data_IF_605423183890
#
_entry.id   IF_605423183890
#
_cell.length_a   1.000
_cell.length_b   1.000
_cell.length_c   1.000
_cell.angle_alpha   90.00
_cell.angle_beta   90.00
_cell.angle_gamma   90.00
#
_symmetry.space_group_name_H-M   'P 1'
#
loop_
_entity.id
_entity.type
_entity.pdbx_description
1 polymer ?
#
# COMPACT_ATOMS: atom_id res chain seq x y z
N UNK A 1 29.80 19.40 -0.80
CA UNK A 1 29.89 19.10 1.34
C UNK A 1 28.49 18.89 2.01
N UNK A 2 28.37 17.79 2.56
CA UNK A 2 27.26 17.71 2.65
C UNK A 2 27.16 17.97 4.17
N UNK A 3 26.54 19.30 4.61
CA UNK A 3 26.44 19.41 5.76
C UNK A 3 25.68 18.11 6.66
N UNK A 4 26.50 17.37 7.57
CA UNK A 4 25.47 16.40 8.60
C UNK A 4 24.78 17.18 9.22
N UNK A 5 23.40 16.76 9.12
CA UNK A 5 22.34 17.75 9.74
C UNK A 5 22.08 16.79 11.36
N UNK A 6 22.47 17.31 12.60
CA UNK A 6 22.41 16.70 13.74
C UNK A 6 20.47 16.73 14.12
N UNK A 7 20.52 15.74 14.24
CA UNK A 7 18.98 15.45 14.23
C UNK A 7 18.78 15.65 15.72
N UNK A 8 19.43 14.92 16.60
CA UNK A 8 19.45 15.39 18.28
C UNK A 8 19.06 16.34 18.94
N UNK A 9 20.16 17.90 18.15
CA UNK A 9 20.40 18.70 18.28
C UNK A 9 19.13 19.47 17.91
N UNK A 10 18.58 19.16 16.82
CA UNK A 10 17.24 19.96 16.25
C UNK A 10 16.08 19.75 17.22
N UNK A 11 15.76 18.12 17.45
CA UNK A 11 15.03 17.77 18.73
C UNK A 11 14.96 18.73 19.74
N UNK A 12 15.43 18.24 20.44
CA UNK A 12 15.79 18.73 21.89
C UNK A 12 15.66 20.38 21.19
N UNK A 13 15.64 21.05 20.64
CA UNK A 13 15.53 22.63 20.31
C UNK A 13 14.23 22.66 19.80
N UNK A 14 13.10 21.52 19.17
CA UNK A 14 11.80 21.87 18.86
C UNK A 14 11.26 21.30 19.74
N UNK A 15 11.45 20.79 20.44
CA UNK A 15 10.47 20.12 21.93
C UNK A 15 10.78 21.43 23.06
N UNK A 16 11.72 22.26 22.99
CA UNK A 16 11.81 23.04 24.07
C UNK A 16 10.93 24.03 24.24
N UNK A 17 10.56 24.52 25.13
CA UNK A 17 8.87 25.03 25.29
C UNK A 17 9.69 27.00 25.62
N UNK A 18 10.76 26.89 25.95
CA UNK A 18 10.95 28.46 25.80
C UNK A 18 11.69 28.97 24.61
N UNK A 19 11.98 27.92 22.93
CA UNK A 19 12.05 27.97 21.88
C UNK A 19 10.73 28.21 21.10
N UNK A 20 10.17 29.13 21.35
CA UNK A 20 8.92 29.13 20.21
C UNK A 20 9.60 28.64 18.99
N UNK A 21 8.60 28.15 18.07
CA UNK A 21 9.12 27.80 16.95
C UNK A 21 8.66 29.31 16.01
N UNK A 22 9.30 30.39 15.60
CA UNK A 22 9.11 31.35 14.51
C UNK A 22 8.71 30.71 13.39
N UNK A 23 7.15 31.73 13.61
CA UNK A 23 5.80 31.59 12.62
C UNK A 23 6.69 31.62 11.41
N UNK A 24 6.15 30.68 10.46
CA UNK A 24 6.35 30.27 9.39
C UNK A 24 6.25 31.51 8.24
N UNK A 25 7.33 32.42 7.57
CA UNK A 25 6.85 33.71 7.15
C UNK A 25 6.01 33.28 6.08
N UNK A 26 5.69 34.82 5.03
CA UNK A 26 5.12 34.77 4.56
C UNK A 26 4.49 33.77 3.42
N UNK A 27 3.69 32.69 3.33
CA UNK A 27 3.50 31.44 2.57
C UNK A 27 3.30 32.72 1.09
N UNK A 28 3.75 31.91 0.26
CA UNK A 28 3.42 32.12 -1.44
C UNK A 28 2.20 31.21 -1.37
N UNK A 29 1.24 32.27 -1.92
CA UNK A 29 0.17 31.17 -2.74
C UNK A 29 -0.46 31.50 -4.17
N UNK A 30 -1.03 30.52 -4.84
CA UNK A 30 -1.50 30.42 -6.14
C UNK A 30 -0.33 30.93 -7.33
N UNK A 31 -0.07 31.70 -7.96
CA UNK A 31 0.79 32.31 -9.23
C UNK A 31 2.54 32.05 -8.28
N UNK A 32 2.90 32.78 -7.11
CA UNK A 32 3.63 33.30 -6.84
C UNK A 32 4.14 32.21 -6.23
N UNK A 33 3.26 31.09 -6.09
CA UNK A 33 3.99 29.64 -5.10
C UNK A 33 4.62 28.78 -6.68
N UNK A 34 3.53 28.87 -7.17
CA UNK A 34 3.83 27.92 -8.82
C UNK A 34 5.16 28.99 -9.30
N UNK A 35 5.09 30.01 -9.62
CA UNK A 35 6.48 30.50 -9.97
C UNK A 35 8.26 29.96 -9.06
N UNK A 36 7.64 30.11 -7.65
CA UNK A 36 9.04 29.54 -7.00
C UNK A 36 9.50 28.40 -7.22
N UNK A 37 8.01 27.60 -6.68
CA UNK A 37 8.24 25.78 -7.03
C UNK A 37 8.93 25.70 -8.67
N UNK A 38 8.55 26.02 -9.78
CA UNK A 38 9.09 25.75 -10.86
C UNK A 38 10.48 26.37 -10.62
N UNK A 39 11.06 27.93 -10.38
CA UNK A 39 12.54 27.91 -10.20
C UNK A 39 13.35 26.93 -9.45
N UNK A 40 12.41 26.16 -8.47
CA UNK A 40 13.20 25.81 -7.56
C UNK A 40 13.71 24.35 -8.15
N UNK A 41 12.54 23.95 -8.75
CA UNK A 41 12.63 22.23 -9.34
C UNK A 41 13.81 22.47 -10.95
N UNK A 42 13.48 24.33 -11.64
CA UNK A 42 14.54 24.26 -12.43
C UNK A 42 16.05 24.47 -12.13
N UNK A 43 16.53 24.56 -10.93
CA UNK A 43 17.49 24.81 -10.16
C UNK A 43 18.76 23.20 -10.33
N UNK A 44 17.08 22.39 -9.51
CA UNK A 44 17.65 20.73 -9.39
C UNK A 44 17.79 19.77 -10.34
N UNK A 45 16.67 20.48 -11.54
CA UNK A 45 16.51 19.23 -12.72
C UNK A 45 17.54 19.71 -13.93
N UNK A 46 17.74 21.25 -13.93
CA UNK A 46 18.71 21.73 -14.85
C UNK A 46 17.41 22.34 -15.89
N UNK A 47 16.81 21.74 -16.70
CA UNK A 47 15.70 22.06 -17.84
C UNK A 47 14.33 21.43 -17.24
N UNK A 48 12.87 22.26 -18.13
CA UNK A 48 11.84 22.11 -18.49
C UNK A 48 12.03 20.58 -18.90
N UNK A 49 12.57 19.93 -19.69
CA UNK A 49 12.22 18.82 -20.09
C UNK A 49 12.85 17.72 -18.92
N UNK A 50 13.74 18.49 -18.40
CA UNK A 50 13.88 17.22 -17.09
C UNK A 50 13.13 16.96 -15.97
N UNK A 51 12.40 18.49 -15.85
CA UNK A 51 11.59 18.20 -14.58
C UNK A 51 10.25 17.25 -15.70
N UNK A 52 9.82 17.54 -16.57
CA UNK A 52 8.45 16.89 -17.22
C UNK A 52 9.19 15.33 -17.36
N UNK A 53 9.99 15.07 -17.55
CA UNK A 53 10.29 13.82 -17.58
C UNK A 53 10.43 13.04 -16.45
N UNK A 54 10.83 13.82 -15.22
CA UNK A 54 10.89 13.06 -13.84
C UNK A 54 9.61 13.16 -13.56
N UNK A 55 8.96 14.15 -13.35
CA UNK A 55 7.14 13.81 -13.39
C UNK A 55 6.36 12.72 -14.39
N UNK A 56 6.40 12.50 -15.35
CA UNK A 56 5.91 11.60 -16.37
C UNK A 56 6.27 10.73 -15.34
N UNK A 57 7.36 10.10 -15.23
CA UNK A 57 7.67 8.73 -14.57
C UNK A 57 6.44 8.28 -13.37
N UNK A 58 5.71 7.46 -13.54
CA UNK A 58 4.09 6.83 -12.48
C UNK A 58 4.64 6.72 -11.37
N UNK A 59 5.46 7.19 -10.89
CA UNK A 59 5.84 6.97 -9.91
C UNK A 59 4.58 7.85 -8.50
N UNK A 60 3.63 6.97 -8.46
CA UNK A 60 2.19 7.33 -7.57
C UNK A 60 2.84 7.24 -6.35
N UNK A 61 2.64 7.31 -4.97
CA UNK A 61 3.01 7.05 -3.63
C UNK A 61 3.66 6.13 -3.62
N UNK A 62 4.79 5.26 -3.15
CA UNK A 62 5.18 4.57 -2.77
C UNK A 62 4.34 3.52 -1.97
N UNK A 63 4.25 2.62 -2.13
CA UNK A 63 3.21 1.66 -1.39
C UNK A 63 4.09 0.93 -0.17
N UNK A 64 4.26 2.29 0.40
CA UNK A 64 4.98 1.61 1.80
C UNK A 64 4.35 0.58 2.91
N UNK A 65 4.47 -0.93 2.81
CA UNK A 65 3.88 -1.90 3.17
C UNK A 65 3.34 -3.00 2.18
N UNK A 66 3.92 -4.22 2.86
CA UNK A 66 3.69 -5.75 1.65
C UNK A 66 1.90 -5.20 1.12
N UNK A 67 1.89 -5.56 -0.24
CA UNK A 67 0.50 -5.33 -0.86
C UNK A 67 -0.69 -6.12 0.26
N UNK A 68 -1.61 -5.35 0.33
CA UNK A 68 -2.76 -5.72 1.48
C UNK A 68 -3.21 -6.81 -0.04
N UNK A 69 -3.19 -8.26 0.79
CA UNK A 69 -4.11 -9.01 0.10
C UNK A 69 -5.24 -9.06 -0.65
N UNK A 70 -5.93 -8.54 -1.78
CA UNK A 70 -6.56 -8.75 -2.43
C UNK A 70 -7.55 -9.21 -2.10
N UNK A 71 -9.20 -9.24 -2.46
CA UNK A 71 -9.90 -10.12 -2.31
C UNK A 71 -9.85 -11.70 -2.52
N UNK A 72 -9.59 -12.86 -1.84
CA UNK A 72 -9.55 -14.03 -1.97
C UNK A 72 -10.13 -14.37 -3.15
N UNK A 73 -9.64 -15.09 -4.14
CA UNK A 73 -9.29 -15.55 -5.51
C UNK A 73 -10.65 -16.04 -5.22
N UNK A 74 -11.69 -16.48 -6.22
CA UNK A 74 -12.85 -16.84 -6.07
C UNK A 74 -12.93 -17.66 -7.39
N UNK A 75 -13.07 -19.28 -7.35
CA UNK A 75 -13.58 -20.05 -8.18
C UNK A 75 -14.72 -20.38 -8.75
N UNK A 76 -15.50 -20.86 -9.46
CA UNK A 76 -17.17 -21.18 -9.34
C UNK A 76 -16.86 -21.88 -10.56
N UNK A 77 -18.12 -23.08 -9.96
CA UNK A 77 -18.10 -24.40 -10.75
C UNK A 77 -19.62 -24.60 -10.19
N UNK A 78 -20.00 -26.02 -10.92
CA UNK A 78 -21.46 -26.62 -10.65
C UNK A 78 -21.51 -28.40 -10.51
N UNK A 79 -21.97 -28.93 -9.32
CA UNK A 79 -21.73 -29.91 -8.56
C UNK A 79 -23.31 -30.52 -9.27
N UNK A 80 -23.41 -31.88 -8.73
CA UNK A 80 -24.64 -32.60 -9.19
C UNK A 80 -25.90 -32.15 -7.36
N UNK A 81 -26.99 -32.42 -8.01
CA UNK A 81 -27.86 -32.34 -6.98
C UNK A 81 -27.40 -33.38 -5.60
N UNK A 82 -27.22 -34.58 -6.25
CA UNK A 82 -27.03 -35.10 -5.69
C UNK A 82 -25.31 -35.51 -4.69
N UNK A 83 -24.86 -34.70 -4.61
CA UNK A 83 -23.31 -34.06 -4.14
C UNK A 83 -23.90 -32.90 -3.39
N UNK A 84 -24.29 -32.02 -3.62
CA UNK A 84 -24.94 -30.82 -3.19
C UNK A 84 -25.77 -31.33 -1.43
N UNK A 85 -26.62 -32.47 -1.88
CA UNK A 85 -27.36 -32.83 -1.07
C UNK A 85 -26.36 -33.80 0.33
N UNK A 86 -25.58 -34.68 -0.50
CA UNK A 86 -24.52 -34.90 0.91
C UNK A 86 -23.92 -34.01 1.55
N UNK A 87 -23.30 -32.71 0.63
CA UNK A 87 -22.35 -31.69 1.27
C UNK A 87 -23.32 -31.09 2.33
N UNK A 88 -25.02 -30.71 2.36
CA UNK A 88 -25.43 -30.22 3.20
C UNK A 88 -25.85 -31.40 4.50
N UNK A 89 -25.49 -32.61 4.46
CA UNK A 89 -25.46 -33.39 5.80
C UNK A 89 -24.21 -33.52 6.32
N UNK A 90 -23.40 -33.13 5.55
CA UNK A 90 -22.01 -32.99 5.69
C UNK A 90 -21.60 -31.78 6.67
N UNK A 91 -22.20 -30.71 6.14
CA UNK A 91 -22.72 -29.20 6.75
C UNK A 91 -23.02 -29.57 8.51
N UNK A 92 -24.31 -30.02 7.93
CA UNK A 92 -25.11 -30.84 9.08
C UNK A 92 -24.79 -31.39 10.54
N UNK A 93 -24.11 -32.31 10.09
CA UNK A 93 -23.16 -33.09 10.67
C UNK A 93 -22.01 -32.60 11.66
N UNK A 94 -21.37 -31.80 10.80
CA UNK A 94 -20.00 -31.00 11.41
C UNK A 94 -19.94 -29.65 11.76
N UNK A 95 -20.95 -29.16 11.96
CA UNK A 95 -21.53 -27.46 12.40
C UNK A 95 -20.40 -26.54 11.64
N UNK A 96 -19.69 -26.66 10.73
CA UNK A 96 -18.38 -25.93 9.99
C UNK A 96 -19.59 -25.22 8.70
N UNK A 97 -18.93 -24.23 8.56
CA UNK A 97 -19.21 -23.27 7.55
C UNK A 97 -19.22 -23.93 6.28
N UNK A 98 -19.84 -23.80 5.32
CA UNK A 98 -19.34 -24.48 3.95
C UNK A 98 -18.32 -23.83 3.31
N UNK A 99 -17.83 -22.63 3.35
CA UNK A 99 -16.25 -22.10 2.60
C UNK A 99 -15.37 -22.73 3.60
N UNK A 100 -14.69 -23.41 4.81
CA UNK A 100 -14.21 -24.36 5.39
C UNK A 100 -14.06 -25.28 4.90
N UNK A 101 -15.05 -25.89 4.46
CA UNK A 101 -15.26 -27.58 4.22
C UNK A 101 -15.00 -27.41 2.51
N UNK A 102 -15.34 -26.69 1.45
CA UNK A 102 -14.66 -26.49 0.21
C UNK A 102 -13.10 -26.23 0.12
N UNK A 103 -12.71 -25.22 1.45
CA UNK A 103 -11.10 -24.89 1.58
C UNK A 103 -10.21 -26.33 2.06
N UNK A 104 -11.16 -26.88 2.74
CA UNK A 104 -10.38 -28.29 3.11
C UNK A 104 -10.70 -29.12 1.96
N UNK A 105 -11.49 -29.78 1.21
CA UNK A 105 -11.58 -30.52 -0.08
C UNK A 105 -10.44 -30.07 -1.28
N UNK A 106 -10.77 -29.02 -1.31
CA UNK A 106 -9.61 -28.55 -2.45
C UNK A 106 -8.34 -28.69 -1.64
N UNK A 107 -8.00 -28.32 -0.44
CA UNK A 107 -6.55 -28.22 0.28
C UNK A 107 -5.69 -30.03 -0.01
N UNK A 108 -6.89 -30.91 0.16
CA UNK A 108 -6.61 -32.43 0.05
C UNK A 108 -6.83 -32.48 -1.30
N UNK A 109 -7.42 -32.45 -2.31
CA UNK A 109 -7.32 -33.25 -3.50
C UNK A 109 -5.61 -32.42 -4.26
N UNK A 110 -5.50 -30.88 -3.55
CA UNK A 110 -4.20 -30.13 -4.25
C UNK A 110 -2.78 -31.29 -3.25
N UNK A 111 -3.01 -32.22 -2.06
CA UNK A 111 -1.93 -32.99 -1.30
C UNK A 111 -1.80 -33.85 -2.07
N UNK A 112 -2.49 -34.39 -2.44
CA UNK A 112 -3.15 -36.15 -3.22
C UNK A 112 -2.36 -35.72 -4.59
N UNK A 113 -2.27 -34.39 -5.31
CA UNK A 113 -1.98 -34.29 -6.24
C UNK A 113 -0.41 -33.81 -6.29
N UNK A 114 -0.05 -33.58 -5.32
CA UNK A 114 1.27 -33.52 -4.80
C UNK A 114 2.20 -31.70 -5.04
N UNK A 115 0.58 -31.07 -4.91
CA UNK A 115 0.91 -29.43 -5.44
C UNK A 115 1.19 -28.27 -4.66
N UNK A 116 0.49 -28.62 -3.24
CA UNK A 116 0.72 -28.11 -1.65
C UNK A 116 1.17 -29.56 -0.74
N UNK A 117 1.83 -28.87 0.52
CA UNK A 117 2.14 -30.03 1.29
C UNK A 117 1.25 -29.21 2.53
#
# INVERSE_FOLDING_TARGET
>A
MSTEIDYDALEARLTDPDYPVRSAGQVKTGDAAAADGHAFLLREYGSDEAIAAAMSVPRGRPRVGSPKAGPSPTVRARISDADYAAFKKLEAATGRRQSDLVREAVHRLLVDHKLVS
#
